data_IF_273903852581
#
_entry.id   IF_273903852581
#
_cell.length_a   1.000
_cell.length_b   1.000
_cell.length_c   1.000
_cell.angle_alpha   90.00
_cell.angle_beta   90.00
_cell.angle_gamma   90.00
#
_symmetry.space_group_name_H-M   'P 1'
#
loop_
_entity.id
_entity.type
_entity.pdbx_description
1 polymer ?
#
# COMPACT_ATOMS: atom_id res chain seq x y z
N UNK A 1 4.57 -15.39 -27.23
CA UNK A 1 3.80 -14.61 -25.87
C UNK A 1 4.29 -13.11 -26.35
N UNK A 2 2.73 -12.35 -25.68
CA UNK A 2 2.19 -11.09 -26.00
C UNK A 2 2.54 -10.19 -24.42
N UNK A 3 3.21 -9.41 -24.28
CA UNK A 3 3.98 -8.31 -23.19
C UNK A 3 2.63 -7.63 -23.15
N UNK A 4 1.92 -7.15 -22.37
CA UNK A 4 1.34 -5.88 -21.65
C UNK A 4 2.07 -4.81 -22.12
N UNK A 5 1.49 -3.61 -22.50
CA UNK A 5 2.17 -2.45 -22.97
C UNK A 5 1.77 -1.15 -21.88
N UNK A 6 3.43 -1.39 -21.09
CA UNK A 6 2.94 0.00 -19.89
C UNK A 6 4.01 1.11 -20.39
N UNK A 7 2.57 2.04 -20.22
CA UNK A 7 2.74 3.60 -20.58
C UNK A 7 3.50 4.22 -19.01
N UNK A 8 4.57 4.07 -19.00
CA UNK A 8 5.84 4.86 -18.08
C UNK A 8 5.45 6.13 -18.02
N UNK A 9 5.19 7.19 -18.58
CA UNK A 9 4.53 8.58 -18.45
C UNK A 9 3.53 8.72 -17.93
N UNK A 10 2.53 7.78 -18.21
CA UNK A 10 1.65 7.90 -17.62
C UNK A 10 1.45 7.45 -16.26
N UNK A 11 2.06 6.17 -15.88
CA UNK A 11 2.36 5.95 -14.64
C UNK A 11 3.30 6.89 -13.35
N UNK A 12 4.39 7.62 -13.89
CA UNK A 12 5.06 8.73 -13.46
C UNK A 12 4.40 9.81 -13.11
N UNK A 13 3.10 10.23 -13.60
CA UNK A 13 1.80 11.46 -13.87
C UNK A 13 1.31 10.76 -12.50
N UNK A 14 0.45 9.54 -12.79
CA UNK A 14 -0.17 9.19 -11.59
C UNK A 14 0.49 9.46 -10.08
N UNK A 15 1.71 8.85 -9.86
CA UNK A 15 2.70 8.77 -9.24
C UNK A 15 2.68 10.39 -8.51
N UNK A 16 2.86 10.98 -9.01
CA UNK A 16 3.17 13.03 -9.15
C UNK A 16 1.70 13.24 -8.22
N UNK A 17 0.43 13.25 -8.64
CA UNK A 17 -0.91 13.03 -8.22
C UNK A 17 -0.91 12.64 -7.22
N UNK A 18 -0.64 11.62 -6.73
CA UNK A 18 -0.80 10.61 -5.37
C UNK A 18 -0.02 11.50 -4.27
N UNK A 19 1.07 11.57 -4.68
CA UNK A 19 2.04 12.04 -3.72
C UNK A 19 2.07 13.82 -3.49
N UNK A 20 1.05 14.24 -4.50
CA UNK A 20 0.55 16.02 -4.45
C UNK A 20 2.26 16.85 -5.26
N UNK A 21 2.62 16.31 -5.87
CA UNK A 21 3.59 16.71 -6.24
C UNK A 21 3.51 17.55 -7.79
N UNK A 22 3.30 18.67 -7.89
CA UNK A 22 3.25 19.26 -9.31
C UNK A 22 4.13 19.30 -10.01
N UNK A 23 4.09 19.37 -11.62
CA UNK A 23 5.03 18.72 -12.76
C UNK A 23 6.38 19.95 -12.41
N UNK A 24 6.16 21.50 -12.03
CA UNK A 24 6.90 21.99 -11.30
C UNK A 24 8.04 21.78 -10.23
N UNK A 25 7.93 21.10 -9.44
CA UNK A 25 8.34 20.67 -8.32
C UNK A 25 9.16 19.16 -8.92
N UNK A 26 8.20 18.51 -9.45
CA UNK A 26 8.80 17.38 -9.95
C UNK A 26 10.05 17.92 -11.17
N UNK A 27 10.07 18.75 -11.89
CA UNK A 27 11.06 18.87 -12.63
C UNK A 27 12.84 19.38 -11.46
N UNK A 28 12.07 20.22 -10.53
CA UNK A 28 13.13 20.75 -9.96
C UNK A 28 14.04 19.79 -9.25
N UNK A 29 13.17 18.88 -8.70
CA UNK A 29 13.56 17.43 -7.72
C UNK A 29 14.80 16.84 -9.13
N UNK A 30 14.14 15.86 -9.97
CA UNK A 30 15.23 15.45 -11.06
C UNK A 30 16.03 16.42 -11.97
N UNK A 31 16.41 18.05 -11.45
CA UNK A 31 16.82 18.62 -12.09
C UNK A 31 16.95 19.15 -13.70
N UNK A 32 15.96 18.56 -14.27
CA UNK A 32 15.43 18.91 -15.90
C UNK A 32 14.59 19.99 -15.41
N UNK A 33 14.25 20.92 -16.81
CA UNK A 33 13.50 22.15 -17.27
C UNK A 33 11.92 21.65 -17.16
N UNK A 34 11.28 22.55 -16.64
CA UNK A 34 9.85 21.99 -17.02
C UNK A 34 9.21 21.67 -17.92
N UNK A 35 9.70 22.37 -19.20
CA UNK A 35 9.04 21.93 -20.64
C UNK A 35 9.75 20.31 -21.08
N UNK A 36 11.05 19.97 -20.24
CA UNK A 36 11.18 18.72 -20.53
C UNK A 36 10.67 17.47 -19.98
N UNK A 37 9.76 18.15 -18.73
CA UNK A 37 9.04 17.45 -18.17
C UNK A 37 7.74 16.80 -19.05
N UNK A 38 6.81 17.62 -19.48
CA UNK A 38 5.91 17.57 -20.21
C UNK A 38 6.17 16.27 -21.01
N UNK A 39 6.92 16.14 -21.83
CA UNK A 39 7.69 15.36 -22.88
C UNK A 39 8.17 13.86 -22.38
N UNK A 40 8.32 13.90 -20.78
CA UNK A 40 8.66 12.86 -19.97
C UNK A 40 6.96 11.97 -19.94
N UNK A 41 6.55 12.17 -19.53
CA UNK A 41 4.74 12.33 -19.44
C UNK A 41 4.19 12.01 -20.40
N UNK A 42 4.18 12.50 -21.47
CA UNK A 42 3.81 12.10 -22.77
C UNK A 42 3.97 11.14 -23.25
N UNK A 43 5.01 10.55 -22.85
CA UNK A 43 5.84 9.16 -23.69
C UNK A 43 5.78 8.10 -23.02
N UNK A 44 5.69 6.42 -23.63
CA UNK A 44 5.42 5.17 -23.04
C UNK A 44 6.41 5.22 -22.60
N UNK A 45 7.74 5.53 -23.18
CA UNK A 45 8.96 4.86 -22.76
C UNK A 45 10.07 6.06 -21.89
N UNK A 46 11.36 5.56 -21.76
CA UNK A 46 12.04 6.51 -20.81
C UNK A 46 13.37 5.53 -20.90
N UNK A 47 13.87 6.77 -20.84
CA UNK A 47 15.70 6.32 -20.91
C UNK A 47 16.03 5.45 -18.94
N UNK A 48 16.30 4.00 -19.19
CA UNK A 48 16.77 3.70 -17.68
C UNK A 48 17.20 4.44 -16.49
N UNK A 49 18.55 5.40 -17.19
CA UNK A 49 19.66 6.23 -15.99
C UNK A 49 18.05 7.00 -15.28
N UNK A 50 17.43 7.43 -16.32
CA UNK A 50 16.55 8.87 -16.24
C UNK A 50 15.42 8.05 -15.07
N UNK A 51 14.99 6.82 -15.53
CA UNK A 51 14.19 5.87 -14.85
C UNK A 51 14.38 5.98 -13.65
N UNK A 52 15.49 5.74 -13.11
CA UNK A 52 16.34 4.98 -12.12
C UNK A 52 16.39 6.59 -10.86
N UNK A 53 16.48 7.89 -11.71
CA UNK A 53 16.79 8.93 -11.07
C UNK A 53 15.41 9.12 -10.57
N UNK A 54 13.99 9.06 -11.47
CA UNK A 54 13.12 9.62 -10.80
C UNK A 54 12.53 9.16 -10.12
N UNK A 55 12.54 7.24 -10.09
CA UNK A 55 12.37 6.58 -8.90
C UNK A 55 12.98 6.94 -7.56
N UNK A 56 14.38 6.75 -7.66
CA UNK A 56 14.99 7.70 -6.52
C UNK A 56 13.69 8.79 -5.62
N UNK A 57 14.37 9.71 -6.23
CA UNK A 57 13.81 11.16 -6.08
C UNK A 57 12.02 11.23 -5.77
N UNK A 58 11.14 10.12 -6.27
CA UNK A 58 9.57 9.81 -6.11
C UNK A 58 9.61 8.64 -4.27
N UNK A 59 10.56 8.60 -4.59
CA UNK A 59 10.89 7.40 -3.26
C UNK A 59 10.06 6.09 -3.86
N UNK A 60 9.46 5.99 -5.42
CA UNK A 60 8.88 4.46 -6.18
C UNK A 60 9.75 4.14 -7.41
N UNK A 61 9.64 2.27 -6.89
CA UNK A 61 10.21 1.41 -8.17
C UNK A 61 9.43 1.28 -8.97
N UNK A 62 9.71 1.95 -9.94
CA UNK A 62 9.06 2.28 -11.22
C UNK A 62 9.15 0.77 -12.65
N UNK A 63 10.38 0.48 -12.14
CA UNK A 63 10.33 -1.09 -12.59
C UNK A 63 9.94 -2.07 -12.26
N UNK A 64 8.91 -2.01 -11.47
CA UNK A 64 7.77 -2.85 -10.67
C UNK A 64 6.71 -2.90 -11.61
N UNK A 65 6.33 -1.99 -12.12
CA UNK A 65 5.40 -1.29 -13.14
C UNK A 65 5.54 -2.15 -14.50
N UNK A 66 6.39 -2.83 -14.74
CA UNK A 66 7.01 -3.73 -16.26
C UNK A 66 6.76 -5.01 -15.75
N UNK A 67 6.50 -5.25 -14.48
CA UNK A 67 6.62 -6.92 -13.92
C UNK A 67 5.16 -6.99 -14.07
N UNK A 68 5.08 -8.44 -15.03
CA UNK A 68 3.36 -8.78 -15.32
C UNK A 68 2.72 -9.62 -13.81
N UNK A 69 3.78 -9.54 -12.22
CA UNK A 69 2.89 -10.16 -11.44
C UNK A 69 2.13 -9.12 -11.07
N UNK A 70 0.78 -8.92 -11.69
CA UNK A 70 0.01 -8.51 -10.52
C UNK A 70 -0.30 -6.96 -9.45
N UNK A 71 -1.29 -6.10 -10.12
CA UNK A 71 -2.62 -5.69 -9.68
C UNK A 71 -3.27 -4.62 -10.28
N UNK A 72 -4.08 -5.07 -11.15
CA UNK A 72 -5.70 -4.12 -10.84
C UNK A 72 -5.98 -4.72 -10.13
N UNK A 73 -6.14 -4.64 -8.83
CA UNK A 73 -7.46 -5.12 -7.95
C UNK A 73 -8.26 -4.10 -8.12
N UNK A 74 -9.73 -5.17 -9.15
CA UNK A 74 -10.75 -4.80 -9.05
C UNK A 74 -11.65 -5.83 -7.84
N UNK A 75 -11.63 -4.94 -6.99
CA UNK A 75 -11.99 -4.97 -5.85
C UNK A 75 -13.43 -5.85 -5.85
N UNK A 76 -13.79 -6.91 -6.11
CA UNK A 76 -15.40 -7.89 -6.62
C UNK A 76 -15.16 -8.59 -5.78
N UNK A 77 -16.28 -8.32 -4.59
CA UNK A 77 -17.18 -8.82 -4.09
C UNK A 77 -17.10 -9.78 -2.82
N UNK A 78 -15.80 -10.50 -3.01
CA UNK A 78 -15.70 -11.60 -2.44
C UNK A 78 -14.25 -12.14 -1.97
N UNK A 79 -14.08 -11.81 -0.98
CA UNK A 79 -13.10 -12.14 -0.01
C UNK A 79 -11.61 -12.85 -0.13
N UNK A 80 -11.17 -12.97 -1.27
CA UNK A 80 -10.18 -13.76 -1.97
C UNK A 80 -9.18 -12.46 -2.00
N UNK A 81 -7.78 -12.26 -1.16
CA UNK A 81 -6.82 -11.63 -1.20
C UNK A 81 -5.59 -12.07 -1.97
N UNK A 82 -5.41 -12.62 -3.11
CA UNK A 82 -4.25 -13.67 -3.33
C UNK A 82 -2.74 -12.22 -3.60
N UNK A 83 -2.66 -12.46 -2.24
CA UNK A 83 -1.00 -10.93 -2.35
C UNK A 83 -0.01 -12.08 -2.41
N UNK A 84 0.46 -12.15 -4.08
CA UNK A 84 1.58 -12.43 -3.76
C UNK A 84 2.77 -11.78 -4.44
N UNK A 85 3.52 -11.18 -3.29
CA UNK A 85 4.62 -9.73 -3.55
C UNK A 85 5.34 -10.09 -2.18
N UNK A 86 6.47 -10.49 -2.70
CA UNK A 86 7.77 -10.38 -1.47
C UNK A 86 8.20 -9.18 -2.00
N UNK A 87 8.14 -8.23 -1.48
CA UNK A 87 9.00 -6.96 -1.20
C UNK A 87 9.52 -6.74 0.48
N UNK A 88 10.88 -6.85 0.73
CA UNK A 88 11.50 -6.43 1.63
C UNK A 88 10.80 -5.78 2.81
N UNK A 89 9.93 -6.73 3.74
CA UNK A 89 9.43 -6.81 4.63
C UNK A 89 8.87 -8.13 5.48
N UNK A 90 9.52 -8.31 6.55
CA UNK A 90 9.37 -9.44 7.18
C UNK A 90 7.89 -9.94 7.43
N UNK A 91 7.39 -10.26 6.44
CA UNK A 91 6.11 -10.44 6.17
C UNK A 91 6.19 -12.24 6.24
N UNK A 92 6.15 -12.65 7.32
CA UNK A 92 5.49 -13.84 7.62
C UNK A 92 4.31 -14.67 7.61
N UNK A 93 4.13 -14.42 6.00
CA UNK A 93 2.71 -14.60 5.11
C UNK A 93 1.75 -15.84 6.01
N UNK A 94 2.15 -16.26 7.15
CA UNK A 94 1.11 -17.61 7.75
C UNK A 94 0.98 -16.92 9.49
N UNK A 95 2.13 -16.64 9.89
CA UNK A 95 2.20 -16.72 11.05
C UNK A 95 1.01 -15.21 11.77
N UNK A 96 1.05 -14.45 11.21
CA UNK A 96 0.56 -13.66 11.56
C UNK A 96 -1.27 -13.66 11.25
N UNK A 97 -1.77 -14.01 10.36
CA UNK A 97 -3.44 -14.42 10.34
C UNK A 97 -4.18 -15.65 11.48
N UNK A 98 -2.80 -16.29 12.06
CA UNK A 98 -3.30 -17.32 13.18
C UNK A 98 -2.59 -16.69 14.66
N UNK A 99 -1.81 -15.62 14.37
CA UNK A 99 -1.68 -15.00 15.62
C UNK A 99 -2.47 -13.87 15.61
N UNK A 100 -2.83 -13.19 14.44
CA UNK A 100 -4.35 -12.45 15.21
C UNK A 100 -5.55 -13.38 15.44
N UNK A 101 -5.59 -14.29 14.98
CA UNK A 101 -7.15 -15.16 15.35
C UNK A 101 -7.02 -15.32 16.53
N UNK A 102 -5.62 -15.84 17.04
CA UNK A 102 -5.72 -16.03 18.92
C UNK A 102 -5.19 -14.92 19.90
N UNK A 103 -4.92 -13.70 18.65
CA UNK A 103 -4.86 -12.33 19.71
C UNK A 103 -6.97 -12.18 19.62
N UNK A 104 -7.28 -12.19 18.32
CA UNK A 104 -8.88 -12.10 18.48
C UNK A 104 -9.50 -12.82 19.66
N UNK A 105 -9.12 -14.01 19.58
CA UNK A 105 -9.88 -15.22 20.67
C UNK A 105 -9.59 -14.82 21.77
N UNK A 106 -8.66 -14.50 22.55
CA UNK A 106 -7.53 -13.67 24.01
C UNK A 106 -8.66 -12.58 24.19
N UNK A 107 -8.85 -11.52 22.88
CA UNK A 107 -9.76 -10.51 23.66
C UNK A 107 -10.82 -10.54 23.69
N UNK A 108 -11.52 -11.52 22.67
CA UNK A 108 -12.94 -12.12 23.32
C UNK A 108 -13.42 -12.64 24.61
N UNK A 109 -12.53 -13.24 25.04
CA UNK A 109 -12.81 -13.91 26.35
C UNK A 109 -12.05 -12.89 27.31
N UNK A 110 -11.43 -12.03 27.58
CA UNK A 110 -11.32 -10.85 28.05
C UNK A 110 -12.27 -9.58 28.81
N UNK A 111 -12.84 -9.21 27.22
CA UNK A 111 -13.74 -8.94 27.38
C UNK A 111 -14.92 -9.86 27.98
N UNK A 112 -15.68 -11.11 27.91
CA UNK A 112 -16.47 -11.96 28.58
C UNK A 112 -16.28 -11.70 29.87
N UNK A 113 -14.99 -11.68 30.46
CA UNK A 113 -14.32 -11.97 31.91
C UNK A 113 -15.07 -10.79 31.97
N UNK A 114 -14.61 -9.07 31.71
CA UNK A 114 -14.92 -8.19 32.44
C UNK A 114 -16.57 -7.79 32.31
N UNK A 115 -16.95 -8.16 31.54
CA UNK A 115 -18.24 -8.58 31.73
C UNK A 115 -19.23 -8.53 32.86
N UNK A 116 -18.15 -10.18 33.02
CA UNK A 116 -18.71 -10.65 34.35
C UNK A 116 -18.45 -10.21 35.50
N UNK A 117 -17.13 -9.41 35.40
CA UNK A 117 -16.96 -8.53 36.41
C UNK A 117 -17.15 -7.16 37.04
N UNK A 118 -18.08 -6.83 36.01
CA UNK A 118 -18.83 -5.49 36.18
C UNK A 118 -20.36 -6.03 36.66
N UNK A 119 -21.03 -7.35 36.27
CA UNK A 119 -22.13 -7.46 37.00
C UNK A 119 -22.45 -8.42 38.19
N UNK A 120 -21.17 -8.42 38.72
CA UNK A 120 -20.63 -8.36 40.36
C UNK A 120 -20.65 -7.72 40.95
N UNK A 121 -20.09 -6.91 40.27
CA UNK A 121 -20.14 -5.27 41.05
C UNK A 121 -21.30 -4.70 41.34
N UNK A 122 -21.72 -4.60 39.94
CA UNK A 122 -23.21 -3.84 40.04
C UNK A 122 -24.22 -4.13 41.39
N UNK A 123 -24.14 -5.72 41.38
CA UNK A 123 -24.34 -6.01 42.43
C UNK A 123 -24.13 -5.81 43.89
N UNK A 124 -22.69 -5.75 44.17
CA UNK A 124 -22.08 -5.55 45.66
C UNK A 124 -22.55 -4.15 45.69
N UNK A 125 -22.75 -2.78 44.66
CA UNK A 125 -23.07 -1.72 44.99
C UNK A 125 -24.37 -1.87 44.83
N UNK A 126 -25.48 -2.63 44.26
CA UNK A 126 -26.83 -2.63 44.94
C UNK A 126 -27.02 -3.11 45.94
N UNK A 127 -26.18 -4.28 46.83
CA UNK A 127 -26.39 -5.01 48.21
C UNK A 127 -25.60 -3.54 49.19
N UNK A 128 -25.23 -2.98 49.08
CA UNK A 128 -24.57 -1.50 49.82
C UNK A 128 -25.35 -0.38 49.70
N UNK A 129 -26.58 -0.21 49.10
CA UNK A 129 -27.29 0.92 48.98
C UNK A 129 -28.55 0.02 50.04
#
# INVERSE_FOLDING_TARGET
>A
MKLEKVNIGLSIEQKLNELGISKSEFGRRIGIPQQNVNRILEKPNIDTEKLVAISEALGYNFFSDYSSEHHKAVASGDGAVAVNGNNNSNVVAGCDAALLQERIKHLEELLVEKERLIKVYERLVEEKK
#
